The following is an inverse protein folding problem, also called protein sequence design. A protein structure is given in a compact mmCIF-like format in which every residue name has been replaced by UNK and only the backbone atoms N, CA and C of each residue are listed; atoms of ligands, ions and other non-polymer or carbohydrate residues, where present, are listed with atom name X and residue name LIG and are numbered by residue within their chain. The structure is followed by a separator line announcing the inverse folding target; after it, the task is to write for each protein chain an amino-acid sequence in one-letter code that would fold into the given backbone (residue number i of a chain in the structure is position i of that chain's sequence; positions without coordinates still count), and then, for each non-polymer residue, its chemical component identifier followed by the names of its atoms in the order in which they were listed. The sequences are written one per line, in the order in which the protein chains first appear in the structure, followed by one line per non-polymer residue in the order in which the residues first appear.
data_IF_347421181273
#
_entry.id   IF_347421181273
#
_cell.length_a   1.000
_cell.length_b   1.000
_cell.length_c   1.000
_cell.angle_alpha   90.00
_cell.angle_beta   90.00
_cell.angle_gamma   90.00
#
_symmetry.space_group_name_H-M   'P 1'
#
loop_
_entity.id
_entity.type
_entity.pdbx_description
1 polymer ?
#
# COMPACT_ATOMS: atom_id res chain seq x y z
N UNK A 1 -25.82 8.68 35.30
CA UNK A 1 -24.22 9.38 35.00
C UNK A 1 -23.66 8.76 33.96
N UNK A 2 -23.75 8.68 32.54
CA UNK A 2 -23.32 7.84 31.75
C UNK A 2 -22.09 7.88 30.74
N UNK A 3 -21.55 7.00 31.92
CA UNK A 3 -19.83 7.03 31.29
C UNK A 3 -20.30 6.02 30.42
N UNK A 4 -21.31 4.76 30.69
CA UNK A 4 -20.98 3.63 29.44
C UNK A 4 -20.92 3.71 27.70
N UNK A 5 -21.58 4.73 27.16
CA UNK A 5 -21.53 5.26 25.94
C UNK A 5 -20.31 5.79 25.02
N UNK A 6 -19.31 6.11 25.93
CA UNK A 6 -17.97 6.76 25.36
C UNK A 6 -16.71 5.86 24.92
N UNK A 7 -16.68 4.95 26.09
CA UNK A 7 -15.65 3.89 25.41
C UNK A 7 -15.81 2.66 25.00
N UNK A 8 -17.41 2.40 24.41
CA UNK A 8 -17.58 1.59 23.34
C UNK A 8 -17.81 2.70 22.25
N UNK A 9 -17.79 3.60 22.37
CA UNK A 9 -18.05 4.77 20.76
C UNK A 9 -15.73 4.29 20.31
N UNK A 10 -14.60 4.18 21.50
CA UNK A 10 -13.52 4.77 21.04
C UNK A 10 -12.72 2.79 20.60
N UNK A 11 -13.33 2.29 21.31
CA UNK A 11 -13.36 1.07 21.06
C UNK A 11 -13.50 0.20 19.39
N UNK A 12 -14.68 0.83 19.14
CA UNK A 12 -15.44 0.70 18.07
C UNK A 12 -14.82 1.16 16.68
N UNK A 13 -14.66 3.02 17.25
CA UNK A 13 -13.33 3.44 16.11
C UNK A 13 -11.73 3.24 16.26
N UNK A 14 -11.32 2.45 17.17
CA UNK A 14 -9.89 1.89 16.79
C UNK A 14 -10.04 0.61 16.40
N UNK A 15 -11.20 -0.32 16.05
CA UNK A 15 -11.48 -1.40 16.09
C UNK A 15 -11.70 -1.06 13.83
N UNK A 16 -12.41 -0.07 13.43
CA UNK A 16 -12.41 0.77 12.70
C UNK A 16 -10.67 0.60 11.79
N UNK A 17 -9.84 2.02 12.43
CA UNK A 17 -9.09 2.47 12.08
C UNK A 17 -8.10 1.19 11.72
N UNK A 18 -8.36 -0.15 12.47
CA UNK A 18 -7.17 -1.18 12.28
C UNK A 18 -7.63 -2.16 11.25
N UNK A 19 -9.20 -2.30 10.76
CA UNK A 19 -9.51 -2.92 9.92
C UNK A 19 -9.03 -1.87 8.31
N UNK A 20 -9.11 -0.47 8.67
CA UNK A 20 -8.75 0.19 7.22
C UNK A 20 -7.33 0.24 7.47
N UNK A 21 -5.96 -0.30 8.21
CA UNK A 21 -4.82 -0.29 8.05
C UNK A 21 -5.15 -1.37 7.07
N UNK A 22 -5.71 -2.85 7.91
CA UNK A 22 -5.62 -4.11 7.32
C UNK A 22 -5.65 -3.83 5.39
N UNK A 23 -6.77 -3.35 4.97
CA UNK A 23 -7.31 -2.96 3.95
C UNK A 23 -6.22 -2.42 2.92
N UNK A 24 -5.30 -1.25 3.77
CA UNK A 24 -4.46 -0.45 3.23
C UNK A 24 -3.18 -1.72 3.04
N UNK A 25 -2.82 -2.56 3.47
CA UNK A 25 -1.91 -3.05 3.62
C UNK A 25 -1.96 -4.67 2.42
N UNK A 26 -2.97 -4.96 2.64
CA UNK A 26 -3.45 -5.67 1.61
C UNK A 26 -3.99 -5.47 -0.07
N UNK A 27 -4.33 -4.28 -0.42
CA UNK A 27 -3.94 -3.50 -1.18
C UNK A 27 -2.18 -2.99 -1.65
N UNK A 28 -1.82 -2.71 -0.63
CA UNK A 28 -0.27 -2.44 -1.12
C UNK A 28 0.54 -3.99 -2.05
N UNK A 29 -0.09 -5.31 -0.66
CA UNK A 29 0.24 -6.45 -1.08
C UNK A 29 -0.26 -6.59 -2.97
N UNK A 30 -1.33 -5.96 -3.35
CA UNK A 30 -1.90 -6.47 -4.44
C UNK A 30 -0.65 -5.57 -5.61
N UNK A 31 -0.81 -4.55 -5.15
CA UNK A 31 0.11 -3.61 -5.96
C UNK A 31 1.09 -4.59 -6.44
N UNK A 32 2.50 -4.93 -5.31
CA UNK A 32 3.43 -5.27 -5.70
C UNK A 32 3.40 -6.68 -6.29
N UNK A 33 2.31 -7.51 -6.02
CA UNK A 33 1.85 -8.93 -7.12
C UNK A 33 1.83 -8.74 -8.39
N UNK A 34 0.68 -7.42 -8.76
CA UNK A 34 0.16 -7.11 -9.95
C UNK A 34 1.75 -6.60 -10.57
N UNK A 35 2.66 -6.02 -9.70
CA UNK A 35 3.34 -5.29 -10.52
C UNK A 35 4.33 -6.17 -11.23
N UNK A 36 4.69 -7.24 -10.22
CA UNK A 36 6.13 -8.23 -10.58
C UNK A 36 5.21 -8.98 -11.58
N UNK A 37 4.32 -9.76 -11.68
CA UNK A 37 3.03 -10.21 -12.64
C UNK A 37 3.61 -9.96 -14.16
N UNK A 38 3.23 -8.33 -14.14
CA UNK A 38 3.78 -7.80 -15.03
C UNK A 38 4.97 -7.59 -15.42
N UNK A 39 5.94 -7.57 -14.60
CA UNK A 39 7.54 -7.30 -15.01
C UNK A 39 8.12 -8.65 -15.43
N UNK A 40 6.97 -9.62 -14.93
CA UNK A 40 7.91 -11.16 -15.40
C UNK A 40 7.42 -11.61 -16.71
N UNK A 41 5.87 -11.28 -17.29
CA UNK A 41 5.16 -11.65 -18.46
C UNK A 41 6.32 -10.40 -19.34
N UNK A 42 6.41 -9.20 -19.24
CA UNK A 42 6.92 -8.26 -20.23
C UNK A 42 8.27 -9.09 -20.82
N UNK A 43 9.18 -9.61 -19.46
CA UNK A 43 10.57 -10.33 -19.65
C UNK A 43 10.67 -11.17 -20.84
N UNK A 44 9.44 -12.37 -20.40
CA UNK A 44 8.97 -13.21 -21.09
C UNK A 44 8.81 -13.16 -22.79
N UNK A 45 8.09 -12.02 -23.12
CA UNK A 45 7.71 -11.64 -24.13
C UNK A 45 8.93 -11.14 -25.09
N UNK A 46 9.85 -10.58 -24.26
CA UNK A 46 11.05 -9.76 -24.94
C UNK A 46 12.06 -10.87 -25.15
N UNK A 47 12.36 -11.58 -24.64
CA UNK A 47 13.25 -13.18 -24.65
C UNK A 47 12.13 -13.84 -25.69
N UNK A 48 11.02 -13.83 -25.88
CA UNK A 48 10.43 -14.61 -26.91
C UNK A 48 10.42 -13.40 -28.40
N UNK A 49 10.39 -12.34 -28.22
CA UNK A 49 10.45 -11.87 -29.64
C UNK A 49 12.04 -11.90 -30.33
N UNK A 50 13.10 -11.70 -28.59
CA UNK A 50 14.32 -11.93 -29.59
C UNK A 50 14.74 -12.44 -29.76
N UNK A 51 14.41 -13.94 -29.76
CA UNK A 51 14.74 -15.49 -30.48
C UNK A 51 14.37 -15.53 -32.06
N UNK A 52 13.17 -14.08 -32.28
CA UNK A 52 12.98 -14.33 -33.79
C UNK A 52 14.12 -13.92 -34.34
N UNK A 53 15.18 -14.03 -34.99
CA UNK A 53 16.78 -13.63 -35.72
C UNK A 53 15.93 -12.46 -36.79
N UNK A 54 15.06 -12.63 -37.49
CA UNK A 54 14.54 -11.71 -38.57
C UNK A 54 13.41 -10.36 -37.51
N UNK A 55 13.25 -10.35 -36.03
CA UNK A 55 12.66 -9.83 -35.81
C UNK A 55 13.62 -8.71 -34.89
N UNK A 56 13.69 -7.23 -35.08
CA UNK A 56 14.78 -6.88 -34.10
C UNK A 56 13.33 -5.65 -33.92
N UNK A 57 13.13 -5.52 -32.31
CA UNK A 57 11.96 -4.38 -31.83
C UNK A 57 12.42 -2.62 -31.93
N UNK A 58 11.65 -2.11 -32.43
CA UNK A 58 11.95 -1.16 -32.74
C UNK A 58 12.47 0.35 -31.53
N UNK A 59 13.62 0.95 -31.44
CA UNK A 59 13.78 1.73 -30.43
C UNK A 59 13.26 2.19 -29.92
N UNK A 60 11.80 2.77 -30.45
CA UNK A 60 10.46 3.48 -29.59
C UNK A 60 10.04 2.62 -29.07
N UNK A 61 9.49 1.52 -28.68
CA UNK A 61 9.10 -0.09 -28.38
C UNK A 61 9.91 -0.15 -26.78
N UNK A 62 11.53 -0.36 -27.49
CA UNK A 62 12.45 -0.36 -26.47
C UNK A 62 12.06 0.63 -25.26
N UNK A 63 12.38 2.07 -25.50
CA UNK A 63 12.15 2.89 -24.71
C UNK A 63 10.80 3.00 -23.97
N UNK A 64 9.25 2.67 -24.72
CA UNK A 64 8.54 2.40 -23.64
C UNK A 64 8.27 1.28 -22.48
N UNK A 65 8.54 -0.01 -23.25
CA UNK A 65 8.73 -0.62 -22.09
C UNK A 65 9.92 -0.42 -21.22
N UNK A 66 10.77 -0.37 -21.49
CA UNK A 66 11.74 0.31 -20.17
C UNK A 66 11.08 1.45 -19.55
N UNK A 67 10.44 2.50 -19.68
CA UNK A 67 9.27 3.46 -18.78
C UNK A 67 8.24 2.20 -18.22
N UNK A 68 8.13 1.99 -18.68
CA UNK A 68 6.85 0.95 -18.19
C UNK A 68 7.38 -0.23 -16.47
N UNK A 69 7.93 -0.82 -17.33
CA UNK A 69 9.09 -1.61 -16.35
C UNK A 69 9.83 -0.62 -15.44
N UNK A 70 10.20 0.55 -15.31
CA UNK A 70 10.70 1.58 -14.31
C UNK A 70 9.54 1.97 -13.54
N UNK A 71 8.28 2.19 -14.05
CA UNK A 71 7.03 2.82 -13.45
C UNK A 71 6.31 1.92 -12.55
N UNK A 72 6.51 0.24 -13.16
CA UNK A 72 5.96 -0.72 -12.20
C UNK A 72 6.95 -0.85 -10.96
N UNK A 73 7.96 -1.21 -11.21
CA UNK A 73 9.18 -1.08 -10.08
C UNK A 73 8.66 0.03 -9.01
N UNK A 74 8.71 1.33 -9.22
CA UNK A 74 8.69 2.28 -8.78
C UNK A 74 7.14 2.11 -7.58
N UNK A 75 5.91 1.64 -8.81
CA UNK A 75 5.10 1.42 -8.09
C UNK A 75 4.87 0.58 -6.82
N UNK A 76 5.27 -0.96 -7.21
CA UNK A 76 5.55 -1.99 -6.35
C UNK A 76 6.85 -1.64 -4.80
N UNK A 77 7.81 -0.68 -4.97
CA UNK A 77 8.78 0.01 -3.90
C UNK A 77 7.46 1.34 -3.05
N UNK A 78 6.83 1.87 -3.63
CA UNK A 78 5.66 2.52 -3.00
C UNK A 78 4.66 1.79 -2.17
N UNK A 79 4.34 0.90 -3.05
CA UNK A 79 3.26 -0.14 -2.24
C UNK A 79 4.01 -1.18 -1.09
N UNK A 80 5.65 -1.69 -1.33
CA UNK A 80 5.95 -1.48 -0.20
C UNK A 80 6.16 -0.77 1.06
N UNK A 81 6.63 0.66 0.91
CA UNK A 81 6.63 1.44 1.76
C UNK A 81 5.61 1.42 2.31
N UNK A 82 3.63 1.18 2.13
CA UNK A 82 2.94 1.26 2.75
C UNK A 82 2.86 -0.21 3.44
N UNK A 83 3.27 -1.11 3.69
CA UNK A 83 3.52 -2.24 3.67
C UNK A 83 4.42 -2.05 5.28
N UNK A 84 5.58 -1.54 5.24
CA UNK A 84 6.13 -1.41 6.66
C UNK A 84 5.65 -1.27 7.77
N UNK A 85 6.63 -1.76 8.96
CA UNK A 85 5.70 -1.81 9.88
C UNK A 85 5.71 -0.45 10.04
N UNK A 86 5.06 0.69 11.01
CA UNK A 86 4.97 1.91 11.41
C UNK A 86 5.17 1.94 13.04
N UNK A 87 6.41 2.53 13.53
CA UNK A 87 6.63 2.40 14.42
C UNK A 87 5.44 3.32 15.51
N UNK A 88 4.57 2.54 15.77
CA UNK A 88 3.34 3.18 16.78
C UNK A 88 3.90 3.01 18.01
N UNK A 89 3.82 4.05 18.97
CA UNK A 89 3.93 3.93 20.18
C UNK A 89 2.82 2.22 20.84
N UNK A 90 3.03 1.31 20.64
CA UNK A 90 2.24 -0.10 21.81
C UNK A 90 2.68 0.70 23.09
N UNK A 91 1.72 1.02 23.65
CA UNK A 91 1.54 0.88 24.97
C UNK A 91 1.98 -0.07 25.61
N UNK A 92 3.19 -0.23 26.28
CA UNK A 92 3.85 -0.48 26.85
C UNK A 92 2.75 -1.21 27.87
N UNK A 93 3.01 -2.58 27.66
CA UNK A 93 1.92 -3.93 28.85
C UNK A 93 2.24 -3.60 29.99
N UNK A 94 3.58 -2.86 30.81
CA UNK A 94 4.18 -3.16 32.06
C UNK A 94 3.23 -1.84 32.59
N UNK A 95 3.09 -0.21 31.86
CA UNK A 95 2.02 0.23 32.21
C UNK A 95 0.64 0.03 33.00
N UNK A 96 -0.13 -1.35 32.22
CA UNK A 96 -1.19 -1.59 32.48
C UNK A 96 -1.15 -2.37 33.60
N UNK A 97 -0.31 -2.97 34.03
CA UNK A 97 -0.31 -3.75 35.31
C UNK A 97 0.56 -3.05 36.31
N UNK A 98 1.05 -1.76 36.58
CA UNK A 98 1.96 -1.04 37.78
C UNK A 98 0.59 -0.22 38.73
N UNK A 99 -0.43 0.10 38.12
CA UNK A 99 -1.92 0.93 38.81
C UNK A 99 -2.75 0.44 39.29
N UNK A 100 -3.01 -0.61 39.94
CA UNK A 100 -4.05 -1.03 40.90
C UNK A 100 -4.25 -0.02 42.28
N UNK A 101 -4.56 0.89 41.89
CA UNK A 101 -4.87 2.25 43.06
C UNK A 101 -6.50 2.55 42.63
N UNK A 102 -7.16 2.32 44.17
CA UNK A 102 -8.45 2.00 44.71
C UNK A 102 -9.13 3.55 43.91
N UNK A 103 -9.29 4.29 42.76
CA UNK A 103 -9.79 5.83 42.64
C UNK A 103 -10.20 5.62 41.07
N UNK A 104 -11.54 4.96 41.25
CA UNK A 104 -12.45 4.54 39.56
C UNK A 104 -12.61 5.85 38.84
N UNK A 105 -12.64 7.00 39.43
CA UNK A 105 -12.80 8.26 38.32
C UNK A 105 -11.54 8.87 37.66
N UNK A 106 -10.48 8.61 38.35
CA UNK A 106 -9.01 8.81 37.93
C UNK A 106 -8.50 8.03 36.68
N UNK A 107 -8.57 6.21 36.92
CA UNK A 107 -8.35 5.28 36.05
C UNK A 107 -9.16 5.44 34.73
N UNK A 108 -10.85 5.84 34.87
CA UNK A 108 -11.02 6.22 33.62
C UNK A 108 -10.82 7.25 32.71
N UNK A 109 -10.19 8.47 33.51
CA UNK A 109 -9.81 9.23 32.69
C UNK A 109 -8.67 9.08 31.91
N UNK A 110 -7.71 8.69 32.62
CA UNK A 110 -6.36 8.03 31.93
C UNK A 110 -6.36 7.32 30.82
N UNK A 111 -7.17 6.09 31.16
CA UNK A 111 -7.60 5.29 29.77
C UNK A 111 -8.17 5.87 28.12
N UNK A 112 -9.17 6.82 28.59
CA UNK A 112 -9.72 7.43 27.54
C UNK A 112 -8.66 8.56 26.94
N UNK A 113 -7.73 9.46 27.61
CA UNK A 113 -6.30 9.87 27.06
C UNK A 113 -5.42 8.75 26.49
N UNK A 114 -5.55 7.60 26.61
CA UNK A 114 -4.84 6.88 25.78
C UNK A 114 -5.41 6.28 24.92
N UNK A 115 -6.60 6.07 24.82
CA UNK A 115 -7.24 5.19 23.82
C UNK A 115 -7.92 6.52 22.92
N UNK A 116 -7.81 7.62 23.25
CA UNK A 116 -7.79 9.18 22.23
C UNK A 116 -6.50 9.44 21.91
N UNK A 117 -5.33 8.88 22.13
CA UNK A 117 -4.12 9.45 21.82
C UNK A 117 -3.56 8.08 20.65
N UNK A 118 -3.67 6.52 21.30
CA UNK A 118 -3.44 5.77 19.95
C UNK A 118 -4.45 5.97 18.99
N UNK A 119 -5.92 6.96 18.86
CA UNK A 119 -6.54 6.77 17.74
C UNK A 119 -6.06 7.77 17.36
N UNK A 120 -5.84 8.76 17.36
CA UNK A 120 -5.11 10.22 16.24
C UNK A 120 -4.17 9.66 16.02
N UNK A 121 -3.10 8.60 16.60
CA UNK A 121 -1.84 8.45 15.73
C UNK A 121 -1.80 7.30 14.84
N UNK A 122 -2.80 6.68 14.91
CA UNK A 122 -4.04 5.78 14.01
C UNK A 122 -3.98 6.66 12.42
N UNK A 123 -5.10 7.21 13.05
CA UNK A 123 -5.63 8.14 12.13
C UNK A 123 -4.80 8.60 10.61
N UNK A 124 -3.47 9.33 11.56
CA UNK A 124 -2.79 10.19 11.03
C UNK A 124 -1.70 9.04 10.07
N UNK A 125 -1.41 8.40 10.71
CA UNK A 125 -0.73 7.41 9.54
C UNK A 125 -1.40 6.55 8.87
N UNK A 126 -2.85 6.24 8.91
CA UNK A 126 -3.56 5.63 7.90
C UNK A 126 -4.08 6.53 7.05
N UNK A 127 -3.79 7.75 6.77
CA UNK A 127 -4.31 8.94 6.01
C UNK A 127 -2.75 8.79 4.99
N UNK A 128 -1.67 8.88 5.69
CA UNK A 128 -0.56 8.86 4.97
C UNK A 128 -0.27 7.73 3.87
N UNK A 129 -0.50 6.98 4.59
CA UNK A 129 -0.43 5.86 4.02
C UNK A 129 -1.91 5.44 2.73
N UNK A 130 -2.71 5.99 3.06
CA UNK A 130 -3.26 5.74 1.79
C UNK A 130 -3.37 7.03 0.60
N UNK A 131 -2.41 7.56 1.00
CA UNK A 131 -2.25 8.86 -0.17
C UNK A 131 -0.94 8.03 -0.74
N UNK A 132 0.26 7.63 -0.13
CA UNK A 132 1.00 6.57 -0.37
C UNK A 132 0.24 5.86 -1.79
N UNK A 133 -0.28 5.16 -0.92
CA UNK A 133 -1.10 3.62 -2.27
C UNK A 133 -1.81 4.18 -3.22
N UNK A 134 -2.49 5.16 -2.98
CA UNK A 134 -3.29 6.23 -3.84
C UNK A 134 -2.32 6.41 -5.05
N UNK A 135 -0.97 6.96 -4.96
CA UNK A 135 0.04 7.54 -5.66
C UNK A 135 0.90 6.26 -6.22
N UNK A 136 0.64 5.56 -5.77
CA UNK A 136 1.47 3.94 -6.12
C UNK A 136 0.10 3.35 -7.24
N UNK A 137 -1.08 2.83 -6.96
CA UNK A 137 -2.09 2.95 -7.89
C UNK A 137 -2.14 3.87 -9.06
N UNK A 138 -1.72 4.63 -9.01
CA UNK A 138 -1.72 5.79 -10.18
C UNK A 138 -0.51 5.40 -11.34
N UNK A 139 0.77 5.30 -10.46
CA UNK A 139 2.08 5.21 -11.00
C UNK A 139 1.98 3.59 -11.72
N UNK A 140 1.23 2.76 -11.62
CA UNK A 140 1.02 1.34 -11.94
C UNK A 140 0.28 1.53 -12.82
N UNK A 141 -1.33 1.95 -12.95
CA UNK A 141 -2.13 2.69 -14.41
C UNK A 141 -1.17 2.62 -15.18
N UNK A 142 -0.81 4.38 -14.78
CA UNK A 142 0.02 5.01 -15.80
C UNK A 142 1.06 3.66 -16.75
N UNK A 143 1.92 3.00 -15.78
CA UNK A 143 2.89 2.34 -16.33
C UNK A 143 2.16 0.87 -17.10
N UNK A 144 1.14 0.62 -16.57
CA UNK A 144 -0.19 -0.17 -17.35
C UNK A 144 -0.11 0.06 -19.07
N UNK A 145 -0.89 1.81 -18.89
CA UNK A 145 -0.94 1.88 -20.35
C UNK A 145 0.20 2.21 -21.27
N UNK A 146 1.00 2.51 -20.77
CA UNK A 146 2.49 2.85 -21.87
C UNK A 146 3.11 1.50 -21.68
N UNK A 147 2.86 0.47 -21.20
CA UNK A 147 3.32 -1.10 -21.24
C UNK A 147 2.18 -1.72 -23.06
N UNK A 148 0.78 -0.62 -22.93
CA UNK A 148 -0.16 -1.20 -23.89
C UNK A 148 0.44 -0.87 -25.07
N UNK A 149 0.53 0.51 -24.91
CA UNK A 149 0.73 1.20 -26.10
C UNK A 149 2.46 0.39 -26.68
N UNK A 150 3.20 0.26 -25.92
CA UNK A 150 4.42 -0.26 -26.11
C UNK A 150 4.01 -1.65 -27.15
N UNK A 151 2.78 -2.86 -26.66
CA UNK A 151 2.72 -3.88 -27.24
C UNK A 151 2.21 -3.72 -28.38
N UNK A 152 1.19 -2.43 -28.42
CA UNK A 152 0.65 -2.06 -30.02
C UNK A 152 1.40 -1.75 -30.95
N UNK A 153 2.30 -1.20 -30.62
CA UNK A 153 3.38 -0.66 -31.48
C UNK A 153 4.35 -1.47 -31.96
N UNK A 154 4.67 -2.43 -31.21
CA UNK A 154 4.94 -4.04 -31.13
C UNK A 154 4.47 -4.73 -31.99
N UNK A 155 3.34 -4.73 -32.18
CA UNK A 155 2.18 -5.77 -33.64
C UNK A 155 1.94 -4.75 -34.71
N UNK A 156 2.09 -3.55 -34.93
CA UNK A 156 1.51 -2.86 -35.73
C UNK A 156 2.78 -3.14 -37.19
N UNK A 157 4.20 -3.44 -37.22
CA UNK A 157 4.81 -4.32 -38.38
C UNK A 157 4.25 -5.67 -38.48
N UNK A 158 3.35 -6.15 -37.73
CA UNK A 158 3.24 -7.93 -37.83
C UNK A 158 2.06 -8.00 -38.68
N UNK A 159 1.23 -7.13 -38.28
CA UNK A 159 -0.30 -6.73 -39.27
C UNK A 159 -0.11 -5.61 -40.41
N UNK A 160 0.84 -5.11 -41.17
CA UNK A 160 0.85 -4.85 -42.37
C UNK A 160 1.76 -5.48 -43.22
#
# INVERSE_FOLDING_TARGET
MSTVPYHALLTDQLADERAKKNSLEQRGIAVITTSGTLVTITLGFVALATRAQTYVLGATVVVLLVVALVGLVLAAAIGLIVNLPARLPVVDAGELTAENGDDDLETVRAEHEVLAHLLTGLRQVNRSRARILFAALLVEVTALAVMAVAVVAAMAPIMG
#
